data_IF_213029059427
#
_entry.id   IF_213029059427
#
_cell.length_a   1.000
_cell.length_b   1.000
_cell.length_c   1.000
_cell.angle_alpha   90.00
_cell.angle_beta   90.00
_cell.angle_gamma   90.00
#
_symmetry.space_group_name_H-M   'P 1'
#
loop_
_entity.id
_entity.type
_entity.pdbx_description
1 polymer ?
#
# COMPACT_ATOMS: atom_id res chain seq x y z
N UNK A 1 19.87 12.47 2.80
CA UNK A 1 18.34 12.90 3.64
C UNK A 1 18.97 14.05 4.85
N UNK A 2 18.64 14.82 4.68
CA UNK A 2 18.11 15.82 5.27
C UNK A 2 17.20 15.67 6.60
N UNK A 3 17.83 15.65 8.09
CA UNK A 3 17.31 15.46 8.93
C UNK A 3 16.16 17.26 8.78
N UNK A 4 14.72 17.26 8.40
CA UNK A 4 14.00 18.12 8.52
C UNK A 4 13.39 18.94 9.74
N UNK A 5 12.72 17.39 10.35
CA UNK A 5 11.97 18.13 11.79
C UNK A 5 12.82 16.63 12.80
N UNK A 6 13.12 17.45 13.76
CA UNK A 6 13.06 16.77 15.45
C UNK A 6 12.58 16.82 16.69
N UNK A 7 11.85 15.99 17.83
CA UNK A 7 10.67 16.87 18.64
C UNK A 7 11.18 15.90 19.64
N UNK A 8 11.71 15.94 20.80
CA UNK A 8 11.49 15.60 21.76
C UNK A 8 10.75 16.12 22.83
N UNK A 9 9.61 15.15 23.23
CA UNK A 9 8.42 15.26 24.10
C UNK A 9 8.83 15.32 25.47
N UNK A 10 9.62 16.50 26.31
CA UNK A 10 9.95 16.36 27.46
C UNK A 10 9.19 16.81 28.31
N UNK A 11 8.87 16.01 29.31
CA UNK A 11 8.04 16.92 30.23
C UNK A 11 8.55 16.46 31.43
N UNK A 12 8.07 17.38 32.83
CA UNK A 12 8.69 17.07 33.79
C UNK A 12 8.34 16.33 35.10
N UNK A 13 7.27 15.76 34.29
CA UNK A 13 5.88 14.61 35.04
C UNK A 13 6.58 13.29 33.71
N UNK A 14 6.34 12.24 33.96
CA UNK A 14 7.25 10.87 33.14
C UNK A 14 6.25 10.92 32.47
N UNK A 15 4.88 11.52 32.07
CA UNK A 15 4.05 11.19 31.02
C UNK A 15 4.68 11.74 29.38
N UNK A 16 5.57 11.03 28.60
CA UNK A 16 6.32 11.75 27.57
C UNK A 16 6.05 10.50 26.32
N UNK A 17 5.19 9.31 26.52
CA UNK A 17 4.93 8.52 25.65
C UNK A 17 4.10 9.24 24.65
N UNK A 18 4.33 8.73 22.77
CA UNK A 18 3.63 9.03 22.29
C UNK A 18 3.69 7.53 21.85
N UNK A 19 2.19 7.21 21.04
CA UNK A 19 1.98 5.83 20.79
C UNK A 19 1.58 6.07 18.82
N UNK A 20 1.07 7.17 18.39
CA UNK A 20 0.58 7.45 17.12
C UNK A 20 1.19 8.59 16.45
N UNK A 21 1.58 8.47 15.25
CA UNK A 21 2.06 10.25 14.93
C UNK A 21 1.58 10.07 13.60
N UNK A 22 1.20 11.23 12.84
CA UNK A 22 0.72 11.10 11.24
C UNK A 22 1.32 12.82 10.77
N UNK A 23 1.68 12.82 9.83
CA UNK A 23 1.92 14.34 9.56
C UNK A 23 1.11 14.42 8.09
N UNK A 24 0.97 16.06 8.65
CA UNK A 24 0.11 16.75 7.11
C UNK A 24 1.01 17.06 6.46
N UNK A 25 1.17 16.55 5.14
CA UNK A 25 2.27 16.18 4.33
C UNK A 25 3.27 17.01 4.58
N UNK A 26 4.13 17.60 4.06
CA UNK A 26 5.28 18.79 4.68
C UNK A 26 5.01 19.99 5.27
N UNK A 27 3.63 20.26 5.66
CA UNK A 27 3.53 21.61 6.68
C UNK A 27 3.70 21.08 7.71
N UNK A 28 3.64 21.80 8.74
CA UNK A 28 3.70 22.52 10.55
C UNK A 28 3.04 21.39 10.85
N UNK A 29 1.81 20.99 10.55
CA UNK A 29 0.86 20.15 11.35
C UNK A 29 1.07 18.38 11.45
N UNK A 30 0.70 18.03 13.26
CA UNK A 30 1.41 17.01 13.11
C UNK A 30 0.01 16.26 14.17
N UNK A 31 -0.59 14.80 14.06
CA UNK A 31 -1.35 14.41 14.41
C UNK A 31 -0.55 13.22 15.49
N UNK A 32 -1.24 13.73 16.88
CA UNK A 32 -0.17 13.14 17.95
C UNK A 32 -1.25 12.31 18.94
N UNK A 33 -0.59 11.06 19.08
CA UNK A 33 -2.10 10.35 19.99
C UNK A 33 -0.92 9.87 20.85
N UNK A 34 -1.25 9.26 22.52
CA UNK A 34 -0.23 9.13 23.12
C UNK A 34 -0.75 7.62 23.18
N UNK A 35 0.79 7.22 24.04
CA UNK A 35 0.80 5.41 24.10
C UNK A 35 2.12 5.02 25.18
N UNK A 36 2.01 3.77 25.06
CA UNK A 36 3.27 3.13 25.73
C UNK A 36 2.81 2.77 27.50
N UNK A 37 2.94 2.99 28.62
CA UNK A 37 2.85 2.53 29.90
C UNK A 37 2.62 4.08 29.99
N UNK A 38 3.04 5.26 29.93
CA UNK A 38 3.26 6.21 30.32
C UNK A 38 2.91 7.55 29.17
N UNK A 39 1.79 7.45 28.60
CA UNK A 39 1.09 8.46 27.79
C UNK A 39 0.85 9.60 27.88
N UNK A 40 1.55 10.79 27.37
CA UNK A 40 1.05 12.10 27.14
C UNK A 40 0.16 12.72 27.04
N UNK A 41 -0.56 11.98 26.21
CA UNK A 41 -2.05 12.13 26.06
C UNK A 41 -3.03 10.75 26.14
N UNK A 42 -4.36 10.98 27.02
CA UNK A 42 -4.88 9.79 27.13
C UNK A 42 -4.65 9.07 25.08
N UNK A 43 -4.83 7.57 25.62
CA UNK A 43 -4.95 6.25 24.18
C UNK A 43 -6.33 7.28 23.06
N UNK A 44 -7.50 7.49 23.90
CA UNK A 44 -8.76 8.31 22.83
C UNK A 44 -8.83 9.66 22.63
N UNK A 45 -7.39 10.04 22.81
CA UNK A 45 -7.65 11.81 22.61
C UNK A 45 -6.25 11.82 21.53
N UNK A 46 -6.91 12.54 20.26
CA UNK A 46 -5.90 13.38 19.26
C UNK A 46 -5.76 14.36 19.15
N UNK A 47 -4.13 15.01 19.31
CA UNK A 47 -3.89 16.43 19.64
C UNK A 47 -3.12 16.19 18.30
N UNK A 48 -4.02 17.66 17.40
CA UNK A 48 -3.49 18.28 16.24
C UNK A 48 -2.13 19.58 16.89
N UNK A 49 -1.37 18.94 16.51
CA UNK A 49 0.03 19.77 17.20
C UNK A 49 0.21 21.10 15.56
N UNK A 50 0.70 22.01 16.00
CA UNK A 50 1.77 23.32 15.69
C UNK A 50 3.15 23.32 16.01
N UNK A 51 3.81 22.50 14.78
CA UNK A 51 4.92 22.29 14.77
C UNK A 51 5.44 24.00 15.11
N UNK A 52 5.57 24.61 14.11
CA UNK A 52 5.92 26.00 14.12
C UNK A 52 5.35 27.06 15.24
N UNK A 53 4.50 26.74 16.31
CA UNK A 53 4.51 27.53 17.37
C UNK A 53 4.39 26.82 18.19
N UNK A 54 4.80 25.36 18.35
CA UNK A 54 5.39 25.13 19.34
C UNK A 54 4.27 24.76 20.27
N UNK A 55 2.80 24.14 19.82
CA UNK A 55 1.51 24.09 20.92
C UNK A 55 0.48 23.15 20.41
N UNK A 56 -0.07 22.84 21.24
CA UNK A 56 -1.47 21.94 20.59
C UNK A 56 -2.40 23.11 19.85
N UNK A 57 -3.38 22.84 18.98
CA UNK A 57 -4.05 23.40 17.77
C UNK A 57 -4.92 22.90 17.71
N UNK A 58 -5.93 21.94 18.06
CA UNK A 58 -6.62 20.85 17.96
C UNK A 58 -7.12 19.54 18.95
N UNK A 59 -7.71 19.38 19.51
CA UNK A 59 -8.12 18.65 19.98
C UNK A 59 -9.42 18.12 20.13
N UNK A 60 -9.58 16.38 19.74
CA UNK A 60 -10.34 15.66 19.39
C UNK A 60 -10.55 14.43 20.79
N UNK A 61 -11.58 14.16 21.25
CA UNK A 61 -11.91 13.23 22.36
C UNK A 61 -12.41 12.01 21.79
N UNK A 62 -12.90 10.38 21.77
CA UNK A 62 -13.41 9.74 21.54
C UNK A 62 -13.35 8.49 22.32
N UNK A 63 -15.01 7.83 22.50
CA UNK A 63 -15.12 6.79 23.57
C UNK A 63 -14.47 5.62 23.41
N UNK A 64 -13.56 5.49 22.32
CA UNK A 64 -12.44 4.28 21.94
C UNK A 64 -11.21 4.81 21.85
N UNK A 65 -10.40 4.15 21.79
CA UNK A 65 -8.73 4.24 21.40
C UNK A 65 -8.94 4.35 20.17
N UNK A 66 -7.90 5.75 20.06
CA UNK A 66 -7.97 6.20 18.22
C UNK A 66 -6.27 5.29 17.90
N UNK A 67 -6.70 4.03 16.58
CA UNK A 67 -5.67 3.08 16.25
C UNK A 67 -5.33 3.75 14.92
N UNK A 68 -5.70 4.69 14.12
CA UNK A 68 -4.70 5.42 13.06
C UNK A 68 -5.36 6.56 12.53
N UNK A 69 -4.42 7.63 12.06
CA UNK A 69 -5.03 8.98 12.10
C UNK A 69 -4.27 9.54 10.73
N UNK A 70 -5.18 9.86 9.23
CA UNK A 70 -5.00 10.13 8.05
C UNK A 70 -5.67 11.74 8.42
N UNK A 71 -4.47 12.25 7.74
CA UNK A 71 -4.88 13.88 7.30
C UNK A 71 -4.55 14.16 6.05
N UNK A 72 -5.40 15.12 5.62
CA UNK A 72 -5.60 16.02 4.43
C UNK A 72 -5.54 17.63 4.60
N UNK A 73 -5.68 18.10 3.84
CA UNK A 73 -5.37 19.67 4.05
C UNK A 73 -6.79 20.10 4.26
N UNK A 74 -7.62 19.22 4.29
CA UNK A 74 -8.98 19.36 4.39
C UNK A 74 -10.00 18.90 5.71
N UNK A 75 -9.61 17.72 6.06
CA UNK A 75 -10.01 16.61 6.57
C UNK A 75 -9.34 16.03 7.70
N UNK A 76 -9.91 15.71 8.93
CA UNK A 76 -9.08 14.59 9.91
C UNK A 76 -10.09 13.62 9.83
N UNK A 77 -9.06 11.99 9.50
CA UNK A 77 -9.45 11.06 9.47
C UNK A 77 -9.25 10.38 10.61
N UNK A 78 -10.15 9.52 11.35
CA UNK A 78 -9.60 8.95 12.65
C UNK A 78 -10.09 7.74 12.60
N UNK A 79 -9.17 6.66 12.62
CA UNK A 79 -9.45 5.12 12.70
C UNK A 79 -9.79 4.77 14.21
N UNK A 80 -10.58 4.43 14.37
CA UNK A 80 -11.21 3.36 15.70
C UNK A 80 -11.21 1.99 15.26
N UNK A 81 -11.65 1.18 16.03
CA UNK A 81 -11.73 -0.44 15.72
C UNK A 81 -13.04 -1.10 15.68
N UNK A 82 -14.39 0.11 15.51
CA UNK A 82 -15.03 0.06 15.09
C UNK A 82 -16.02 1.15 13.56
N UNK A 83 -14.89 2.07 13.43
CA UNK A 83 -15.36 3.02 13.01
C UNK A 83 -14.66 4.01 12.46
N UNK A 84 -14.57 4.05 11.43
CA UNK A 84 -14.35 5.51 10.91
C UNK A 84 -14.86 6.94 10.84
N UNK A 85 -14.00 7.76 11.11
CA UNK A 85 -14.42 9.03 11.95
C UNK A 85 -14.23 10.65 10.78
N UNK A 86 -15.01 11.11 9.76
CA UNK A 86 -14.32 12.31 8.91
C UNK A 86 -14.60 13.18 9.86
N UNK A 87 -13.44 14.19 10.14
CA UNK A 87 -13.78 15.50 10.52
C UNK A 87 -13.90 16.88 9.58
N UNK A 88 -14.05 17.50 9.53
CA UNK A 88 -13.77 19.24 8.53
C UNK A 88 -11.97 19.33 9.01
N UNK A 89 -11.18 19.73 8.56
CA UNK A 89 -9.87 19.99 9.16
C UNK A 89 -10.18 21.58 9.14
N UNK A 90 -10.25 22.11 10.58
CA UNK A 90 -10.95 23.46 10.51
C UNK A 90 -10.61 24.17 12.03
N UNK A 91 -10.67 25.12 12.13
CA UNK A 91 -10.34 25.77 14.06
C UNK A 91 -10.96 25.00 14.68
N UNK A 92 -12.40 24.65 14.60
CA UNK A 92 -13.77 24.14 15.32
C UNK A 92 -14.00 22.67 14.11
N UNK A 93 -13.29 21.78 14.31
CA UNK A 93 -13.78 20.35 13.56
C UNK A 93 -14.75 20.02 13.84
N UNK A 94 -15.96 20.06 12.92
CA UNK A 94 -17.28 19.51 12.93
C UNK A 94 -17.07 17.76 12.42
N UNK A 95 -17.68 16.89 12.75
CA UNK A 95 -17.78 16.09 12.73
C UNK A 95 -18.71 15.59 11.27
N UNK A 96 -17.97 15.24 9.74
CA UNK A 96 -19.15 15.47 8.76
C UNK A 96 -19.42 13.89 8.71
N UNK A 97 -18.97 12.59 9.08
CA UNK A 97 -19.35 11.19 7.94
C UNK A 97 -18.81 10.55 9.61
N UNK A 98 -19.48 9.65 9.85
CA UNK A 98 -19.40 8.87 10.32
C UNK A 98 -19.77 7.26 10.10
N UNK A 99 -18.46 6.28 9.52
CA UNK A 99 -18.59 4.81 8.72
C UNK A 99 -18.55 3.80 9.70
N UNK A 100 -19.61 3.42 9.75
CA UNK A 100 -18.95 1.67 10.52
C UNK A 100 -18.56 0.63 9.89
N UNK A 101 -17.31 0.06 10.17
CA UNK A 101 -16.58 -1.12 10.55
C UNK A 101 -17.00 -1.99 10.83
N UNK A 102 -16.15 -3.25 10.24
CA UNK A 102 -15.93 -4.31 11.20
C UNK A 102 -14.49 -4.37 11.68
N UNK A 103 -14.24 -5.39 12.43
CA UNK A 103 -12.74 -5.01 13.56
C UNK A 103 -11.99 -4.50 12.51
N UNK A 104 -11.87 -3.69 12.71
CA UNK A 104 -9.97 -3.07 12.61
C UNK A 104 -9.36 -2.72 13.66
N UNK A 105 -8.71 -3.54 14.50
CA UNK A 105 -7.52 -3.74 14.96
C UNK A 105 -6.38 -2.90 14.95
N UNK A 106 -6.08 -3.16 13.87
CA UNK A 106 -4.73 -2.42 13.41
C UNK A 106 -4.86 -1.05 12.55
N UNK A 107 -6.42 -0.51 13.01
CA UNK A 107 -6.36 1.08 12.31
C UNK A 107 -5.90 1.15 10.78
N UNK A 108 -6.73 0.27 10.25
CA UNK A 108 -6.02 -0.24 8.92
C UNK A 108 -6.94 0.75 7.93
N UNK A 109 -6.81 2.02 7.31
CA UNK A 109 -7.05 2.87 5.93
C UNK A 109 -6.08 3.19 5.45
N UNK A 110 -6.44 3.78 4.25
CA UNK A 110 -5.65 4.56 3.10
C UNK A 110 -5.85 5.89 2.27
N UNK A 111 -5.59 6.79 2.38
CA UNK A 111 -6.20 7.90 1.51
C UNK A 111 -5.65 8.03 0.15
N UNK A 112 -6.28 8.46 -0.47
CA UNK A 112 -5.23 8.81 -2.26
C UNK A 112 -4.91 10.27 -2.14
N UNK A 113 -3.64 10.27 -2.89
CA UNK A 113 -2.83 11.37 -2.54
C UNK A 113 -3.02 12.31 -3.46
N UNK A 114 -4.41 12.01 -4.63
CA UNK A 114 -4.86 13.14 -5.33
C UNK A 114 -5.59 13.93 -4.68
N UNK A 115 -5.49 15.40 -4.82
CA UNK A 115 -6.27 16.58 -4.17
C UNK A 115 -7.85 16.57 -5.34
N UNK A 116 -7.82 16.32 -6.38
CA UNK A 116 -8.83 16.59 -7.04
C UNK A 116 -9.93 15.31 -6.73
N UNK A 117 -9.59 13.99 -6.58
CA UNK A 117 -10.36 13.06 -6.33
C UNK A 117 -9.69 12.28 -4.75
N UNK A 118 -10.21 12.53 -3.84
CA UNK A 118 -9.89 12.24 -2.83
C UNK A 118 -10.77 10.80 -2.26
N UNK A 119 -10.34 9.55 -2.87
CA UNK A 119 -10.79 8.58 -2.35
C UNK A 119 -10.06 7.97 -1.01
N UNK A 120 -10.88 7.51 0.16
CA UNK A 120 -10.71 6.80 1.39
C UNK A 120 -11.68 5.54 0.86
N UNK A 121 -10.40 4.63 1.63
CA UNK A 121 -10.67 3.23 1.47
C UNK A 121 -10.01 2.48 3.06
N UNK A 122 -11.45 1.84 3.60
CA UNK A 122 -11.54 1.09 4.53
C UNK A 122 -11.85 -0.51 4.91
N UNK A 123 -11.94 -0.78 5.50
CA UNK A 123 -12.37 -2.50 6.17
C UNK A 123 -14.33 -1.72 5.80
N UNK A 124 -14.88 -2.68 5.08
CA UNK A 124 -16.08 -2.60 5.21
C UNK A 124 -16.96 -3.36 6.40
N UNK A 125 -18.08 -3.32 6.19
CA UNK A 125 -19.12 -3.75 7.91
C UNK A 125 -18.98 -5.32 8.07
N UNK A 126 -18.82 -5.81 7.05
CA UNK A 126 -18.67 -7.34 6.71
C UNK A 126 -16.94 -7.93 6.78
N UNK A 127 -16.87 -9.45 7.16
CA UNK A 127 -15.44 -9.98 7.06
C UNK A 127 -15.11 -9.73 5.84
N UNK A 128 -13.63 -9.25 5.55
CA UNK A 128 -13.03 -9.41 4.06
C UNK A 128 -13.63 -8.73 2.97
N UNK A 129 -14.63 -7.51 3.53
CA UNK A 129 -15.06 -6.60 2.36
C UNK A 129 -14.23 -5.06 2.92
N UNK A 130 -14.31 -4.16 1.85
CA UNK A 130 -13.46 -2.91 1.58
C UNK A 130 -14.74 -2.00 1.54
N UNK A 131 -14.87 -0.96 2.20
CA UNK A 131 -15.55 0.40 1.68
C UNK A 131 -14.45 1.46 1.06
N UNK A 132 -15.01 2.17 0.16
CA UNK A 132 -14.49 3.57 -0.40
C UNK A 132 -15.59 4.27 -0.94
N UNK A 133 -15.26 5.60 -0.11
CA UNK A 133 -15.83 6.75 -0.13
C UNK A 133 -15.14 8.12 -0.71
N UNK A 134 -15.24 8.65 -1.35
CA UNK A 134 -15.33 9.97 -1.91
C UNK A 134 -15.25 11.39 -1.11
N UNK A 135 -14.19 12.15 -0.73
CA UNK A 135 -14.25 12.70 0.53
C UNK A 135 -13.79 14.32 -0.18
N UNK A 136 -14.11 14.02 -1.13
CA UNK A 136 -13.77 15.36 -1.64
C UNK A 136 -14.86 16.77 -1.56
N UNK A 137 -14.17 17.68 -1.95
CA UNK A 137 -15.66 18.66 -1.32
C UNK A 137 -16.84 18.89 -2.09
N UNK A 138 -16.21 18.13 -3.54
CA UNK A 138 -17.90 18.26 -4.67
C UNK A 138 -18.16 17.40 -4.49
N UNK A 139 -18.27 16.15 -3.84
CA UNK A 139 -18.88 14.91 -3.00
C UNK A 139 -19.38 15.05 -2.04
N UNK A 140 -19.12 16.19 -0.90
CA UNK A 140 -19.53 16.30 0.58
C UNK A 140 -21.07 15.89 0.73
N UNK A 141 -21.59 16.18 -0.52
CA UNK A 141 -23.65 15.56 0.03
C UNK A 141 -23.81 14.08 -0.67
N UNK A 142 -22.96 14.10 -1.34
CA UNK A 142 -23.06 12.43 -2.02
C UNK A 142 -22.73 11.28 -1.46
N UNK A 143 -22.73 11.61 -0.13
CA UNK A 143 -22.45 9.77 0.72
C UNK A 143 -22.56 8.58 0.17
N UNK A 144 -21.82 8.16 -1.18
CA UNK A 144 -21.83 7.61 -2.01
C UNK A 144 -20.62 6.34 -1.86
N UNK A 145 -21.02 5.33 -1.30
CA UNK A 145 -20.33 4.01 -0.49
C UNK A 145 -20.62 2.79 -1.49
N UNK A 146 -19.18 2.49 -2.17
CA UNK A 146 -19.20 1.20 -3.08
C UNK A 146 -18.62 0.68 -1.85
N UNK A 147 -18.50 -0.90 -2.01
CA UNK A 147 -18.25 -1.91 -1.37
C UNK A 147 -17.65 -3.00 -2.40
N UNK A 148 -16.86 -3.61 -1.63
CA UNK A 148 -15.87 -4.73 -2.49
C UNK A 148 -15.37 -6.20 -1.79
N UNK A 149 -15.92 -6.85 -2.18
CA UNK A 149 -15.85 -8.15 -1.19
C UNK A 149 -14.76 -8.75 -1.54
N UNK A 150 -13.42 -8.39 -0.83
CA UNK A 150 -11.94 -8.80 -1.35
C UNK A 150 -11.34 -10.16 -0.79
N UNK A 151 -11.93 -10.40 0.30
CA UNK A 151 -10.87 -11.32 1.44
C UNK A 151 -12.22 -12.55 1.73
N UNK A 152 -11.70 -13.14 1.93
CA UNK A 152 -12.91 -14.35 3.39
C UNK A 152 -12.35 -14.19 5.18
N UNK A 153 -11.25 -13.60 4.83
CA UNK A 153 -10.66 -13.41 6.45
C UNK A 153 -10.69 -11.88 6.38
N UNK A 154 -10.71 -11.42 7.60
CA UNK A 154 -10.22 -9.74 7.78
C UNK A 154 -9.61 -9.19 7.02
N UNK A 155 -9.47 -7.94 6.91
CA UNK A 155 -8.62 -7.08 5.92
C UNK A 155 -7.72 -6.89 6.83
N UNK A 156 -6.29 -6.83 7.04
CA UNK A 156 -4.91 -6.73 7.20
C UNK A 156 -3.99 -5.66 6.77
N UNK A 157 -4.45 -5.82 5.76
CA UNK A 157 -3.73 -4.83 5.00
C UNK A 157 -4.56 -3.58 4.20
N UNK A 158 -4.43 -2.61 3.80
CA UNK A 158 -4.74 -1.80 2.64
C UNK A 158 -3.83 -0.82 1.99
N UNK A 159 -3.61 -0.46 0.45
CA UNK A 159 -3.35 0.77 -0.02
C UNK A 159 -4.14 0.82 -1.00
N UNK A 160 -3.88 2.12 -1.10
CA UNK A 160 -4.96 2.75 -2.36
C UNK A 160 -3.75 3.75 -3.72
N UNK A 161 -3.94 3.68 -4.21
CA UNK A 161 -2.72 4.12 -5.50
C UNK A 161 -3.18 5.80 -5.30
N UNK A 162 -2.03 6.68 -5.80
CA UNK A 162 -1.43 7.63 -5.75
C UNK A 162 -2.72 8.23 -6.41
N UNK A 163 -2.81 7.73 -8.04
CA UNK A 163 -4.15 8.24 -8.69
C UNK A 163 -5.46 8.15 -8.31
N UNK A 164 -5.72 7.06 -6.74
CA UNK A 164 -6.82 7.40 -6.44
C UNK A 164 -7.75 5.72 -7.83
N UNK A 165 -7.03 4.98 -8.25
CA UNK A 165 -7.82 4.47 -9.27
C UNK A 165 -8.04 3.00 -8.77
N UNK A 166 -6.74 2.48 -7.73
CA UNK A 166 -6.64 1.63 -7.55
C UNK A 166 -6.30 0.69 -5.93
N UNK A 167 -7.30 0.13 -5.70
CA UNK A 167 -7.09 -0.66 -4.55
C UNK A 167 -6.43 -1.61 -4.09
N UNK A 168 -4.84 -2.01 -3.40
CA UNK A 168 -4.67 -3.15 -2.81
C UNK A 168 -4.66 -3.25 -1.42
N UNK A 169 -5.23 -4.88 -1.45
CA UNK A 169 -5.60 -5.51 -0.49
C UNK A 169 -5.24 -6.68 -0.01
N UNK A 170 -4.46 -6.99 1.40
CA UNK A 170 -4.26 -8.45 2.15
C UNK A 170 -5.52 -8.49 3.31
N UNK A 171 -5.73 -9.81 3.30
CA UNK A 171 -6.43 -10.27 4.61
C UNK A 171 -5.35 -10.74 5.72
N UNK A 172 -5.55 -11.75 7.07
CA UNK A 172 -4.87 -12.17 7.56
C UNK A 172 -4.52 -13.16 7.56
N UNK A 173 -4.74 -13.99 5.74
CA UNK A 173 -3.83 -14.69 5.46
C UNK A 173 -2.99 -14.62 4.68
N UNK A 174 -2.77 -13.60 4.29
CA UNK A 174 -1.69 -12.82 3.51
C UNK A 174 -1.01 -13.90 2.61
N UNK A 175 -1.77 -14.50 2.24
CA UNK A 175 -0.91 -15.43 1.36
C UNK A 175 -1.34 -14.84 -0.21
N UNK A 176 -2.32 -14.22 -0.28
CA UNK A 176 -3.13 -13.66 -1.93
C UNK A 176 -2.66 -12.22 -1.45
N UNK A 177 -2.49 -11.40 -2.36
CA UNK A 177 -2.46 -9.74 -2.77
C UNK A 177 -3.37 -9.32 -3.61
N UNK A 178 -4.68 -9.13 -3.34
CA UNK A 178 -5.78 -8.24 -4.72
C UNK A 178 -5.84 -7.09 -4.64
N UNK A 179 -5.48 -6.75 -6.09
CA UNK A 179 -6.00 -5.00 -6.67
C UNK A 179 -7.25 -5.20 -7.32
N UNK A 180 -8.31 -3.77 -6.39
CA UNK A 180 -9.77 -3.90 -7.61
C UNK A 180 -9.58 -2.75 -7.87
N UNK A 181 -10.27 -2.41 -8.88
CA UNK A 181 -10.15 -0.86 -9.45
C UNK A 181 -11.53 -0.07 -8.64
N UNK A 182 -11.07 1.10 -8.63
CA UNK A 182 -12.07 1.59 -7.12
C UNK A 182 -13.47 2.33 -7.82
N UNK A 183 -13.77 2.61 -8.72
CA UNK A 183 -14.60 2.75 -9.69
C UNK A 183 -15.35 1.87 -9.81
N UNK A 184 -15.11 0.92 -10.65
CA UNK A 184 -15.83 0.02 -11.34
C UNK A 184 -15.73 -1.22 -10.24
N UNK A 185 -15.59 -1.09 -8.68
CA UNK A 185 -15.08 -2.28 -7.68
C UNK A 185 -15.03 -3.78 -8.15
N UNK A 186 -14.11 -4.19 -9.51
CA UNK A 186 -13.88 -5.45 -10.36
C UNK A 186 -12.42 -5.52 -9.74
N UNK A 187 -12.05 -6.51 -9.82
CA UNK A 187 -10.55 -7.40 -9.73
C UNK A 187 -9.82 -7.51 -10.57
N UNK A 188 -8.76 -6.60 -10.64
CA UNK A 188 -7.50 -6.48 -11.47
C UNK A 188 -6.80 -7.14 -11.36
N UNK A 189 -5.73 -7.55 -10.01
CA UNK A 189 -4.96 -8.34 -9.96
C UNK A 189 -5.20 -9.05 -8.91
N UNK A 190 -4.98 -10.29 -8.86
CA UNK A 190 -4.73 -11.07 -7.65
C UNK A 190 -3.23 -11.89 -8.05
N UNK A 191 -2.67 -11.85 -6.89
CA UNK A 191 -1.41 -12.08 -6.93
C UNK A 191 -0.99 -12.85 -5.60
N UNK A 192 0.00 -14.16 -5.74
CA UNK A 192 0.26 -14.90 -4.94
C UNK A 192 1.74 -14.42 -4.34
N UNK A 193 2.04 -13.93 -2.84
CA UNK A 193 2.95 -13.81 -2.50
C UNK A 193 3.71 -15.14 -2.20
N UNK A 194 3.01 -16.09 -1.47
CA UNK A 194 3.61 -17.05 -0.46
C UNK A 194 2.73 -18.70 -0.76
N UNK A 195 3.27 -19.55 0.25
CA UNK A 195 2.60 -20.64 0.34
C UNK A 195 1.84 -20.52 1.48
N UNK A 196 3.17 -20.11 2.63
CA UNK A 196 3.07 -20.08 3.86
C UNK A 196 1.81 -18.70 4.30
N UNK A 197 0.83 -18.84 5.57
CA UNK A 197 0.76 -17.31 6.15
C UNK A 197 1.80 -16.59 6.68
N UNK A 198 1.06 -14.91 6.07
CA UNK A 198 2.59 -14.06 6.17
C UNK A 198 1.20 -12.85 7.11
N UNK A 199 2.11 -12.07 7.84
CA UNK A 199 1.20 -10.74 8.21
C UNK A 199 2.06 -9.95 7.09
N UNK A 200 1.15 -9.15 6.40
CA UNK A 200 1.48 -7.87 5.33
C UNK A 200 1.12 -6.94 6.66
N UNK A 201 2.83 -6.53 6.70
CA UNK A 201 3.03 -5.16 7.34
C UNK A 201 2.97 -3.95 6.66
N UNK A 202 3.71 -3.58 6.05
CA UNK A 202 3.47 -2.49 4.86
C UNK A 202 2.93 -2.81 2.96
N UNK A 203 2.30 -2.38 2.82
CA UNK A 203 2.42 -1.95 1.05
C UNK A 203 2.00 -0.41 0.71
N UNK A 204 2.90 -0.17 -0.69
CA UNK A 204 2.83 1.00 -1.32
C UNK A 204 3.04 0.53 -2.99
N UNK A 205 2.36 1.29 -3.30
CA UNK A 205 2.75 1.92 -4.89
C UNK A 205 3.44 2.95 -5.27
N UNK A 206 4.43 2.57 -6.23
CA UNK A 206 5.17 2.81 -6.43
C UNK A 206 4.67 4.59 -7.49
N UNK A 207 5.96 5.94 -7.24
CA UNK A 207 4.57 7.28 -7.71
C UNK A 207 4.28 7.28 -9.06
N UNK A 208 4.50 6.64 -10.14
CA UNK A 208 3.83 6.35 -11.21
C UNK A 208 2.09 5.21 -11.31
N UNK A 209 2.36 4.14 -10.12
CA UNK A 209 1.28 3.10 -9.89
C UNK A 209 1.21 2.35 -10.45
N UNK A 210 2.85 2.17 -10.98
CA UNK A 210 3.05 0.83 -12.36
C UNK A 210 3.55 -0.57 -11.19
N UNK A 211 4.00 0.07 -10.30
CA UNK A 211 4.29 -1.48 -9.72
C UNK A 211 3.40 -1.17 -8.01
N UNK A 212 3.54 -1.88 -7.15
CA UNK A 212 3.15 -2.66 -5.53
C UNK A 212 4.66 -2.99 -5.01
N UNK A 213 4.76 -2.61 -4.19
CA UNK A 213 5.89 -3.14 -3.00
C UNK A 213 5.24 -3.83 -1.97
N UNK A 214 5.16 -4.83 -1.35
CA UNK A 214 4.28 -5.69 -0.26
C UNK A 214 5.93 -5.99 0.55
N UNK A 215 5.88 -5.57 2.01
CA UNK A 215 7.07 -6.29 3.15
C UNK A 215 5.40 -7.02 3.84
N UNK A 216 6.06 -8.47 4.65
CA UNK A 216 5.60 -8.81 5.39
C UNK A 216 6.48 -9.15 6.63
N UNK A 217 6.08 -9.92 7.88
CA UNK A 217 6.59 -10.58 9.16
C UNK A 217 7.77 -11.62 8.68
N UNK A 218 7.79 -11.93 7.54
CA UNK A 218 9.11 -13.19 6.74
C UNK A 218 10.05 -12.35 6.63
N UNK A 219 9.73 -10.94 6.93
CA UNK A 219 11.02 -10.49 6.09
C UNK A 219 11.44 -10.38 5.27
N UNK A 220 10.35 -10.41 4.04
CA UNK A 220 10.45 -10.40 2.43
C UNK A 220 9.89 -9.53 1.94
N UNK A 221 10.81 -8.36 0.98
CA UNK A 221 10.11 -7.46 0.18
C UNK A 221 9.52 -8.54 -1.14
N UNK A 222 8.31 -7.96 -1.52
CA UNK A 222 7.99 -8.60 -2.89
C UNK A 222 7.17 -7.38 -4.06
N UNK A 223 7.78 -7.29 -4.98
CA UNK A 223 7.50 -6.27 -5.86
C UNK A 223 6.43 -6.72 -7.15
N UNK A 224 5.53 -6.23 -7.25
CA UNK A 224 4.16 -6.99 -8.65
C UNK A 224 4.70 -5.64 -9.44
N UNK A 225 4.58 -5.83 -11.10
CA UNK A 225 4.49 -5.05 -11.81
C UNK A 225 3.05 -5.19 -12.24
N UNK A 226 2.07 -3.76 -12.37
CA UNK A 226 0.33 -3.59 -12.34
C UNK A 226 0.35 -2.75 -14.25
N UNK A 227 0.94 -2.88 -14.91
CA UNK A 227 0.77 -3.61 -16.53
C UNK A 227 -0.78 -4.58 -16.66
N UNK A 228 -1.65 -3.94 -16.97
CA UNK A 228 -2.63 -4.73 -17.45
C UNK A 228 -1.59 -5.30 -18.78
N UNK A 229 -1.94 -6.88 -18.73
CA UNK A 229 -1.67 -7.85 -19.67
C UNK A 229 -2.96 -8.22 -20.83
N UNK A 230 -2.95 -7.04 -21.54
CA UNK A 230 -3.57 -6.86 -22.41
C UNK A 230 -4.06 -8.28 -23.18
N UNK A 231 -4.17 -9.49 -23.03
CA UNK A 231 -3.80 -10.35 -23.39
C UNK A 231 -4.39 -11.71 -22.58
N UNK A 232 -5.19 -11.57 -21.62
CA UNK A 232 -4.91 -13.05 -20.81
C UNK A 232 -6.56 -12.50 -19.98
N UNK A 233 -7.62 -12.45 -20.96
CA UNK A 233 -8.89 -12.67 -20.16
C UNK A 233 -9.84 -13.53 -21.32
N UNK A 234 -9.32 -15.18 -20.95
CA UNK A 234 -10.42 -16.25 -21.60
C UNK A 234 -11.21 -16.58 -20.59
N UNK A 235 -12.47 -16.14 -20.59
CA UNK A 235 -13.60 -16.47 -19.60
C UNK A 235 -14.92 -15.99 -20.25
N UNK A 236 -15.27 -16.88 -21.40
CA UNK A 236 -16.76 -16.73 -21.93
C UNK A 236 -18.01 -15.90 -20.91
N UNK A 237 -18.61 -15.90 -21.51
CA UNK A 237 -20.42 -15.56 -20.58
C UNK A 237 -20.76 -13.93 -21.47
N UNK A 238 -21.04 -13.82 -22.69
CA UNK A 238 -22.38 -12.52 -23.21
C UNK A 238 -22.70 -13.33 -24.91
N UNK A 239 -24.00 -14.16 -25.01
CA UNK A 239 -25.04 -13.37 -25.62
C UNK A 239 -24.77 -12.67 -26.62
N UNK A 240 -25.31 -12.57 -27.27
CA UNK A 240 -25.04 -12.14 -29.07
C UNK A 240 -25.80 -11.00 -29.11
N UNK A 241 -25.67 -10.67 -29.92
CA UNK A 241 -25.94 -9.63 -31.24
C UNK A 241 -25.98 -9.69 -32.14
N UNK A 242 -25.91 -9.80 -33.77
CA UNK A 242 -25.53 -9.69 -34.93
C UNK A 242 -24.94 -8.72 -34.71
N UNK A 243 -24.33 -8.24 -36.63
CA UNK A 243 -24.47 -7.13 -37.76
C UNK A 243 -22.97 -7.42 -38.33
N UNK A 244 -23.29 -7.96 -39.74
CA UNK A 244 -23.01 -8.19 -40.69
C UNK A 244 -22.49 -6.54 -41.46
N UNK A 245 -20.55 -6.87 -41.85
CA UNK A 245 -20.18 -6.41 -43.10
C UNK A 245 -18.92 -6.79 -43.37
N UNK A 246 -18.35 -7.69 -44.74
CA UNK A 246 -17.05 -7.15 -45.57
C UNK A 246 -15.85 -7.15 -44.84
N UNK A 247 -15.18 -8.49 -45.39
CA UNK A 247 -14.16 -8.60 -46.08
C UNK A 247 -12.51 -7.59 -46.08
N UNK A 248 -11.73 -8.36 -45.64
CA UNK A 248 -10.38 -7.60 -45.90
C UNK A 248 -9.10 -8.55 -45.20
N UNK A 249 -8.34 -9.49 -45.79
CA UNK A 249 -7.66 -10.33 -45.70
C UNK A 249 -6.12 -9.05 -45.73
N UNK A 250 -5.70 -9.24 -44.69
CA UNK A 250 -4.88 -8.53 -44.58
C UNK A 250 -3.65 -9.05 -43.37
N UNK A 251 -2.67 -9.64 -43.43
CA UNK A 251 -1.86 -9.64 -42.44
C UNK A 251 -0.93 -8.07 -42.09
N UNK A 252 -1.11 -7.88 -40.69
CA UNK A 252 -0.66 -7.02 -40.23
C UNK A 252 0.67 -7.48 -39.56
N UNK A 253 1.72 -7.25 -40.18
CA UNK A 253 3.17 -7.29 -40.10
C UNK A 253 3.50 -6.17 -38.65
N UNK A 254 3.59 -6.26 -37.55
CA UNK A 254 3.81 -5.60 -36.47
C UNK A 254 5.02 -4.87 -36.37
N UNK A 255 5.79 -4.35 -37.55
CA UNK A 255 6.95 -3.71 -37.42
C UNK A 255 6.46 -2.21 -36.60
N UNK A 256 7.81 -2.08 -35.59
CA UNK A 256 8.23 -0.80 -35.58
C UNK A 256 7.44 0.07 -34.57
N UNK A 257 7.40 -0.46 -33.50
CA UNK A 257 7.25 0.44 -32.25
C UNK A 257 8.10 0.33 -30.91
N UNK A 258 9.35 0.83 -30.82
CA UNK A 258 10.22 0.49 -29.62
C UNK A 258 9.60 -0.21 -28.62
N UNK A 259 9.83 -1.57 -27.96
CA UNK A 259 9.44 -2.42 -27.18
C UNK A 259 10.47 -1.99 -26.01
N UNK A 260 10.22 -1.39 -25.41
CA UNK A 260 11.06 -1.91 -23.90
C UNK A 260 10.10 -3.12 -23.78
N UNK A 261 11.07 -3.66 -23.12
CA UNK A 261 11.15 -5.20 -22.62
C UNK A 261 10.32 -5.30 -21.27
N UNK A 262 9.09 -5.20 -21.23
CA UNK A 262 8.37 -4.68 -19.97
C UNK A 262 8.44 -6.35 -19.87
N UNK A 263 8.89 -6.13 -18.04
CA UNK A 263 9.14 -7.47 -17.12
C UNK A 263 8.14 -7.78 -16.64
N UNK A 264 7.58 -9.08 -17.29
CA UNK A 264 6.44 -10.07 -16.64
C UNK A 264 6.31 -10.18 -15.75
N UNK A 265 5.39 -10.36 -14.68
CA UNK A 265 5.14 -11.18 -13.10
C UNK A 265 5.56 -12.49 -13.53
N UNK A 266 5.96 -13.67 -12.85
CA UNK A 266 6.62 -14.36 -12.90
C UNK A 266 5.15 -15.23 -12.25
N UNK A 267 5.27 -16.52 -13.92
CA UNK A 267 4.05 -17.35 -13.78
C UNK A 267 4.56 -18.96 -13.37
N UNK A 268 4.07 -20.00 -12.64
CA UNK A 268 4.85 -21.37 -13.56
C UNK A 268 4.41 -21.75 -14.68
N UNK A 269 5.12 -22.32 -15.09
CA UNK A 269 5.30 -23.40 -16.39
C UNK A 269 4.34 -24.10 -16.27
N UNK A 270 3.69 -24.24 -15.43
CA UNK A 270 2.38 -25.08 -15.88
C UNK A 270 0.88 -24.72 -15.68
N UNK A 271 1.36 -23.51 -15.63
CA UNK A 271 0.38 -22.74 -15.90
C UNK A 271 -1.12 -23.05 -16.38
N UNK A 272 -1.10 -23.54 -17.98
CA UNK A 272 -1.89 -24.00 -18.79
C UNK A 272 -2.84 -25.42 -18.68
N UNK A 273 -1.97 -25.91 -17.98
CA UNK A 273 -2.26 -27.35 -17.48
C UNK A 273 -3.57 -27.76 -17.07
N UNK A 274 -4.44 -28.50 -17.60
CA UNK A 274 -5.89 -28.56 -17.07
C UNK A 274 -5.53 -29.45 -16.10
N UNK A 275 -6.57 -29.23 -14.61
CA UNK A 275 -6.67 -29.74 -13.61
C UNK A 275 -5.83 -29.59 -12.62
N UNK A 276 -4.80 -28.47 -12.49
CA UNK A 276 -3.60 -28.42 -11.71
C UNK A 276 -4.88 -27.62 -10.37
N UNK A 277 -4.09 -27.61 -8.91
CA UNK A 277 -4.28 -26.43 -8.10
C UNK A 277 -4.10 -25.42 -8.59
N UNK A 278 -4.66 -24.44 -7.66
CA UNK A 278 -4.76 -22.93 -8.10
C UNK A 278 -3.33 -22.54 -8.29
N UNK A 279 -2.79 -22.63 -7.36
CA UNK A 279 -1.28 -22.16 -7.24
C UNK A 279 -0.48 -21.94 -8.03
N UNK A 280 -0.71 -23.21 -9.06
CA UNK A 280 0.30 -23.27 -9.93
C UNK A 280 -0.28 -22.40 -11.41
N UNK A 281 -1.49 -21.89 -11.31
CA UNK A 281 -2.43 -20.94 -11.79
C UNK A 281 -1.83 -19.15 -11.54
N UNK A 282 -1.11 -19.44 -10.52
CA UNK A 282 -1.37 -17.84 -9.73
C UNK A 282 -0.19 -17.22 -10.55
N UNK A 283 -0.39 -15.71 -10.28
CA UNK A 283 0.43 -14.99 -10.52
C UNK A 283 1.89 -14.14 -9.55
N UNK A 284 3.13 -14.25 -9.59
CA UNK A 284 3.82 -13.86 -8.45
C UNK A 284 4.79 -13.08 -8.67
N UNK A 285 5.22 -12.33 -7.77
CA UNK A 285 6.08 -11.18 -8.12
C UNK A 285 7.16 -10.96 -8.97
N UNK A 286 7.48 -10.08 -9.81
CA UNK A 286 8.68 -10.37 -10.48
C UNK A 286 9.93 -10.05 -10.26
N UNK A 287 10.20 -9.68 -8.76
CA UNK A 287 10.87 -9.60 -8.43
C UNK A 287 10.42 -9.72 -6.37
N UNK A 288 11.73 -10.81 -5.87
CA UNK A 288 11.66 -10.97 -4.19
C UNK A 288 12.81 -10.69 -3.57
N UNK A 289 12.84 -10.52 -2.54
CA UNK A 289 14.28 -10.31 -1.62
C UNK A 289 13.87 -10.27 -0.13
N UNK A 290 14.43 -11.35 0.47
CA UNK A 290 14.79 -11.33 2.33
C UNK A 290 15.73 -10.01 2.23
N UNK A 291 15.13 -9.30 3.07
CA UNK A 291 15.45 -8.41 3.56
C UNK A 291 15.55 -8.05 5.42
N UNK A 292 15.46 -9.16 6.18
CA UNK A 292 15.71 -9.72 7.65
C UNK A 292 17.33 -10.23 7.04
N UNK A 293 17.94 -9.38 8.71
CA UNK A 293 18.95 -9.92 9.16
C UNK A 293 19.16 -11.33 9.66
N UNK A 294 20.42 -11.84 9.61
CA UNK A 294 20.53 -13.59 10.16
C UNK A 294 20.74 -13.32 11.32
N UNK A 295 20.99 -12.37 12.34
CA UNK A 295 21.01 -11.36 13.76
C UNK A 295 19.92 -10.91 14.40
N UNK A 296 18.63 -10.78 13.43
CA UNK A 296 17.64 -10.70 13.94
C UNK A 296 16.55 -11.23 15.00
N UNK A 297 17.12 -10.95 15.98
CA UNK A 297 16.78 -11.01 17.63
C UNK A 297 15.72 -10.34 17.99
N UNK A 298 15.17 -9.71 17.25
CA UNK A 298 13.88 -8.67 17.33
C UNK A 298 12.94 -8.92 16.12
N UNK A 299 12.01 -8.92 16.32
CA UNK A 299 10.82 -9.02 15.21
C UNK A 299 10.43 -7.98 14.86
N UNK A 300 11.07 -6.99 14.28
CA UNK A 300 10.69 -5.41 13.22
C UNK A 300 9.89 -5.29 12.54
N UNK A 301 9.09 -4.34 12.58
CA UNK A 301 7.94 -3.97 11.85
C UNK A 301 8.46 -2.53 10.61
N UNK A 302 8.40 -2.96 9.65
CA UNK A 302 9.03 -2.11 8.44
C UNK A 302 8.15 -1.73 8.02
N UNK A 303 7.70 -0.17 7.23
CA UNK A 303 7.17 0.68 7.02
C UNK A 303 7.74 1.06 5.51
N UNK A 304 7.45 0.89 4.35
CA UNK A 304 7.23 0.94 3.12
C UNK A 304 7.35 2.32 2.74
N UNK A 305 8.18 2.50 1.72
CA UNK A 305 8.13 4.28 1.13
C UNK A 305 8.61 3.65 -0.57
N UNK A 306 8.42 4.68 -1.29
CA UNK A 306 9.48 4.73 -2.25
C UNK A 306 9.95 6.29 -2.43
N UNK A 307 11.31 6.03 -3.35
CA UNK A 307 12.00 7.65 -3.42
C UNK A 307 11.97 7.85 -4.87
N UNK A 308 11.90 6.91 -5.92
CA UNK A 308 11.71 6.96 -7.20
C UNK A 308 10.64 5.36 -7.44
N UNK A 309 10.61 5.69 -9.18
CA UNK A 309 9.88 4.44 -9.37
C UNK A 309 10.34 2.81 -9.20
N UNK A 310 11.58 2.71 -8.85
CA UNK A 310 12.44 2.08 -8.65
C UNK A 310 13.44 1.54 -8.05
N UNK A 311 13.02 2.57 -6.53
CA UNK A 311 13.69 2.56 -5.37
C UNK A 311 12.37 2.68 -4.28
N UNK A 312 13.11 1.73 -3.11
CA UNK A 312 11.77 1.23 -2.57
C UNK A 312 12.84 1.28 -1.05
N UNK A 313 12.29 2.30 -0.12
CA UNK A 313 12.92 2.72 1.43
C UNK A 313 11.89 1.88 1.95
N UNK A 314 12.59 1.04 2.96
CA UNK A 314 12.31 0.28 4.84
C UNK A 314 12.48 1.15 5.72
N UNK A 315 11.78 1.46 6.32
CA UNK A 315 11.89 2.14 7.53
C UNK A 315 11.76 0.93 8.69
N UNK A 316 12.89 0.62 9.82
CA UNK A 316 12.60 -0.18 10.87
C UNK A 316 12.54 0.29 12.25
N UNK A 317 10.86 0.24 12.98
CA UNK A 317 10.82 0.86 13.54
C UNK A 317 11.63 0.86 14.59
N UNK A 318 12.10 -0.55 15.60
CA UNK A 318 12.47 -0.91 16.32
C UNK A 318 14.16 -0.98 16.60
N UNK A 319 14.72 -1.41 14.78
CA UNK A 319 16.38 -1.22 14.72
C UNK A 319 17.03 0.35 14.52
N UNK A 320 15.72 1.13 14.29
CA UNK A 320 15.76 3.02 13.87
C UNK A 320 16.80 3.29 13.15
N UNK A 321 16.24 2.35 11.82
CA UNK A 321 17.05 2.43 10.73
C UNK A 321 16.73 2.92 9.31
N UNK A 322 17.11 3.25 8.47
CA UNK A 322 16.33 3.18 6.95
C UNK A 322 16.93 2.31 6.13
N UNK A 323 16.48 1.75 5.25
CA UNK A 323 17.50 0.99 4.06
C UNK A 323 16.74 1.54 2.59
N UNK A 324 17.97 1.76 1.75
CA UNK A 324 17.36 1.66 0.38
C UNK A 324 17.62 0.58 -0.58
N UNK A 325 16.70 0.00 -1.50
CA UNK A 325 16.66 -0.91 -1.80
C UNK A 325 16.61 -0.61 -3.66
N UNK A 326 17.40 -0.94 -4.60
CA UNK A 326 16.81 -0.32 -6.20
C UNK A 326 16.85 -1.47 -6.56
N UNK A 327 15.54 -1.50 -7.96
CA UNK A 327 15.16 -2.37 -8.27
C UNK A 327 16.24 -2.53 -10.25
N UNK A 328 16.78 -3.62 -10.13
CA UNK A 328 17.91 -3.54 -11.47
C UNK A 328 18.18 -4.59 -12.63
N UNK A 329 17.99 -4.38 -13.20
CA UNK A 329 18.35 -5.70 -14.29
C UNK A 329 19.45 -6.06 -14.90
N UNK A 330 19.93 -7.36 -14.12
CA UNK A 330 21.34 -7.86 -14.53
C UNK A 330 21.23 -8.59 -15.88
N UNK A 331 22.00 -8.79 -16.67
CA UNK A 331 22.56 -9.73 -18.28
C UNK A 331 23.23 -10.18 -17.25
N UNK A 332 22.73 -12.06 -17.75
CA UNK A 332 23.33 -13.08 -17.37
C UNK A 332 24.22 -12.93 -18.38
N UNK A 333 25.79 -12.75 -18.96
CA UNK A 333 26.95 -13.37 -19.26
C UNK A 333 26.79 -14.98 -19.27
N UNK A 334 26.53 -15.40 -20.57
CA UNK A 334 26.64 -17.14 -20.44
C UNK A 334 28.23 -17.36 -20.62
N UNK A 335 28.76 -17.88 -20.18
CA UNK A 335 30.26 -18.37 -20.18
C UNK A 335 30.16 -19.51 -20.94
N UNK A 336 30.17 -19.68 -22.06
CA UNK A 336 30.75 -20.01 -23.59
C UNK A 336 30.59 -21.67 -23.43
N UNK A 337 30.03 -21.77 -25.04
CA UNK A 337 30.10 -23.37 -26.16
C UNK A 337 28.83 -24.17 -26.25
N UNK A 338 27.62 -23.29 -26.44
CA UNK A 338 26.83 -23.69 -27.84
C UNK A 338 25.93 -22.92 -28.17
N UNK A 339 26.47 -22.85 -29.67
CA UNK A 339 25.70 -22.33 -30.76
C UNK A 339 24.26 -22.54 -30.84
N UNK A 340 23.54 -22.39 -30.16
CA UNK A 340 21.48 -22.63 -30.64
C UNK A 340 20.57 -21.65 -29.73
N UNK A 341 20.71 -20.62 -30.69
CA UNK A 341 19.52 -19.34 -29.84
C UNK A 341 19.86 -18.91 -28.60
N UNK A 342 20.80 -17.80 -28.15
CA UNK A 342 20.91 -17.14 -26.88
C UNK A 342 20.10 -16.18 -27.25
N UNK A 343 18.55 -16.56 -26.12
CA UNK A 343 17.75 -15.75 -25.86
C UNK A 343 18.22 -15.04 -24.22
N UNK A 344 19.43 -13.67 -24.46
CA UNK A 344 19.38 -13.07 -23.30
C UNK A 344 18.61 -12.98 -22.26
N UNK A 345 18.41 -13.70 -21.03
CA UNK A 345 17.25 -13.60 -20.44
C UNK A 345 17.61 -12.11 -19.08
N UNK A 346 17.23 -11.37 -19.28
CA UNK A 346 17.41 -10.31 -18.30
C UNK A 346 16.62 -11.22 -17.13
N UNK A 347 17.57 -11.09 -15.79
CA UNK A 347 17.11 -11.42 -14.33
C UNK A 347 17.04 -10.00 -13.77
N UNK A 348 15.98 -9.55 -13.28
CA UNK A 348 15.54 -8.32 -12.30
C UNK A 348 15.83 -9.23 -10.92
N UNK A 349 16.14 -8.32 -10.64
CA UNK A 349 16.76 -8.19 -8.71
C UNK A 349 16.67 -6.94 -7.70
N UNK A 350 16.14 -6.68 -6.68
CA UNK A 350 16.32 -5.88 -5.38
C UNK A 350 17.54 -5.52 -5.13
N UNK A 351 18.50 -5.32 -5.02
CA UNK A 351 19.73 -4.95 -4.71
C UNK A 351 19.39 -3.64 -3.48
N UNK A 352 20.39 -4.45 -2.26
CA UNK A 352 20.39 -2.99 -0.83
C UNK A 352 21.22 -2.16 -1.41
N UNK A 353 20.87 -0.67 -1.82
CA UNK A 353 21.58 0.22 -2.32
C UNK A 353 22.79 1.25 -0.93
N UNK A 354 21.83 1.07 0.22
CA UNK A 354 22.31 1.60 1.35
C UNK A 354 21.52 1.71 2.23
N UNK A 355 22.22 2.11 3.49
CA UNK A 355 21.22 2.26 4.97
C UNK A 355 22.08 3.64 6.07
N UNK A 356 21.36 3.84 6.69
CA UNK A 356 21.48 4.83 7.92
C UNK A 356 20.71 4.67 9.52
N UNK A 357 21.34 4.72 10.95
CA UNK A 357 20.92 5.34 11.83
C UNK A 357 20.05 6.21 11.58
N UNK A 358 18.46 6.60 12.45
CA UNK A 358 18.31 7.57 12.77
C UNK A 358 18.83 8.32 14.05
N UNK A 359 19.52 7.71 14.54
CA UNK A 359 20.85 8.36 15.66
C UNK A 359 21.71 9.09 14.61
N UNK A 360 22.22 8.88 13.64
CA UNK A 360 23.39 9.48 12.50
C UNK A 360 22.58 10.69 11.75
N UNK A 361 21.78 10.50 11.87
CA UNK A 361 20.70 11.85 11.42
C UNK A 361 20.99 13.08 11.71
N UNK A 362 21.93 13.19 12.67
CA UNK A 362 22.19 14.66 13.49
C UNK A 362 23.79 15.04 12.76
N UNK A 363 24.40 14.13 12.41
CA UNK A 363 25.63 14.65 11.49
C UNK A 363 24.75 14.85 9.81
#
# INVERSE_FOLDING_TARGET
>A
MELRMKRNFISTRDNNGIGLISMLHRTNYVALVGGGKQPRFPINKLCIWDDLKKKPSIFLEFLSPVLGVILSRIRIIVILQNKVLIHAFESKPKLLHSYETFDNEDGVADLSTNEQVSILVFPGRAIGQIQLVDISPMNKDKNLISIIKAHKSKIRALSISNSGTMVASASETGTLIRIHDTLKCTLLFEFRRGLDKAVITSMKFSPNDSKLAVLSDKNTLHVYNLHSNSGSTGGNNAVGVSQNNDDGNGSISATGAGGSNWSLNKSHFLKNLPLLPNYFKSTWSFVSKNVGSNDDLVNDFGVLGWSDNDSIIILWKFKGIWEKYVIVERYQELSSSNSSLNSNKAKWEVVREGWRSFGNLDD
#
